data_IF_693759084993
#
_entry.id   IF_693759084993
#
_cell.length_a   1.000
_cell.length_b   1.000
_cell.length_c   1.000
_cell.angle_alpha   90.00
_cell.angle_beta   90.00
_cell.angle_gamma   90.00
#
_symmetry.space_group_name_H-M   'P 1'
#
loop_
_entity.id
_entity.type
_entity.pdbx_description
1 polymer ?
#
# COMPACT_ATOMS: atom_id res chain seq x y z
N UNK A 1 16.29 -0.29 -10.96
CA UNK A 1 15.03 -0.14 -10.78
C UNK A 1 14.37 0.93 -12.08
N UNK A 2 13.70 0.97 -12.83
CA UNK A 2 12.87 2.36 -13.65
C UNK A 2 12.08 2.82 -12.66
N UNK A 3 11.80 4.28 -13.18
CA UNK A 3 10.66 4.71 -11.91
C UNK A 3 9.04 4.25 -12.45
N UNK A 4 9.11 3.98 -14.26
CA UNK A 4 7.83 3.25 -14.37
C UNK A 4 7.36 1.69 -13.66
N UNK A 5 8.46 0.95 -13.11
CA UNK A 5 8.09 -0.12 -12.78
C UNK A 5 7.58 -0.70 -11.58
N UNK A 6 7.54 1.08 -10.79
CA UNK A 6 6.72 1.18 -9.73
C UNK A 6 5.06 1.04 -9.79
N UNK A 7 5.06 1.90 -11.34
CA UNK A 7 3.47 1.81 -11.43
C UNK A 7 3.02 0.10 -12.29
N UNK A 8 3.61 -0.44 -12.55
CA UNK A 8 3.36 -2.18 -12.83
C UNK A 8 3.47 -2.84 -11.93
N UNK A 9 4.51 -3.04 -10.81
CA UNK A 9 4.79 -3.48 -9.34
C UNK A 9 2.80 -3.15 -8.51
N UNK A 10 2.72 -2.13 -8.68
CA UNK A 10 1.31 -1.50 -7.99
C UNK A 10 0.27 -1.97 -8.49
N UNK A 11 0.07 -1.83 -10.43
CA UNK A 11 -0.72 -2.97 -11.05
C UNK A 11 -1.11 -4.54 -11.06
N UNK A 12 0.35 -4.92 -10.03
CA UNK A 12 0.27 -6.64 -10.25
C UNK A 12 0.07 -6.80 -8.72
N UNK A 13 0.36 -5.95 -7.43
CA UNK A 13 -0.16 -6.47 -6.07
C UNK A 13 -1.55 -6.16 -6.40
N UNK A 14 -1.80 -5.23 -6.65
CA UNK A 14 -3.56 -4.83 -6.87
C UNK A 14 -3.86 -5.80 -7.37
N UNK A 15 -3.68 -6.28 -8.58
CA UNK A 15 -4.63 -7.52 -9.03
C UNK A 15 -4.53 -9.10 -8.78
N UNK A 16 -3.94 -9.23 -7.86
CA UNK A 16 -3.36 -10.43 -7.07
C UNK A 16 -4.46 -9.98 -5.67
N UNK A 17 -4.39 -8.93 -5.03
CA UNK A 17 -5.75 -8.26 -4.21
C UNK A 17 -6.83 -8.65 -3.85
N UNK A 18 -7.40 -8.19 -5.47
CA UNK A 18 -8.31 -8.50 -5.73
C UNK A 18 -8.98 -10.06 -5.67
N UNK A 19 -7.53 -10.91 -6.05
CA UNK A 19 -8.00 -12.47 -6.63
C UNK A 19 -7.82 -12.82 -4.95
N UNK A 20 -7.09 -12.08 -3.90
CA UNK A 20 -7.08 -12.62 -2.26
C UNK A 20 -8.07 -12.64 -1.85
N UNK A 21 -9.07 -10.92 -2.26
CA UNK A 21 -10.32 -10.41 -1.50
C UNK A 21 -11.53 -11.34 -2.16
N UNK A 22 -11.57 -11.74 -3.20
CA UNK A 22 -12.59 -12.84 -3.62
C UNK A 22 -12.40 -13.62 -2.82
N UNK A 23 -11.36 -14.62 -2.77
CA UNK A 23 -11.48 -15.93 -2.08
C UNK A 23 -11.38 -15.63 -0.37
N UNK A 24 -11.39 -14.95 0.14
CA UNK A 24 -11.70 -14.62 1.48
C UNK A 24 -13.15 -14.41 1.07
N UNK A 25 -13.53 -13.61 0.72
CA UNK A 25 -15.11 -13.39 0.42
C UNK A 25 -16.42 -14.75 0.23
N UNK A 26 -15.49 -15.75 -0.50
CA UNK A 26 -16.13 -17.03 -0.57
C UNK A 26 -15.85 -17.86 0.40
N UNK A 27 -14.60 -17.93 1.07
CA UNK A 27 -14.93 -18.58 2.61
C UNK A 27 -15.87 -18.24 3.79
N UNK A 28 -15.81 -16.79 3.95
CA UNK A 28 -16.65 -16.59 4.43
C UNK A 28 -17.89 -16.51 4.12
N UNK A 29 -18.38 -16.74 3.09
CA UNK A 29 -20.12 -16.41 2.49
C UNK A 29 -20.53 -18.24 2.67
N UNK A 30 -19.33 -19.11 2.50
CA UNK A 30 -19.56 -20.24 2.83
C UNK A 30 -19.48 -20.97 4.35
N UNK A 31 -20.16 -19.85 5.11
CA UNK A 31 -19.54 -20.09 6.38
C UNK A 31 -18.52 -21.01 6.65
N UNK A 32 -17.72 -20.93 6.03
CA UNK A 32 -16.68 -21.70 6.20
C UNK A 32 -15.84 -22.04 7.78
N UNK A 33 -15.54 -22.84 8.14
CA UNK A 33 -14.90 -23.51 9.56
C UNK A 33 -13.81 -23.26 9.80
N UNK A 34 -12.51 -22.78 8.03
CA UNK A 34 -11.28 -22.57 8.15
C UNK A 34 -10.83 -21.19 8.52
N UNK A 35 -10.89 -20.88 9.58
CA UNK A 35 -10.12 -19.51 10.31
C UNK A 35 -9.02 -19.25 9.89
N UNK A 36 -8.37 -20.09 9.98
CA UNK A 36 -6.61 -20.27 10.28
C UNK A 36 -6.65 -20.06 8.50
N UNK A 37 -7.19 -20.66 7.26
CA UNK A 37 -7.13 -20.30 5.97
C UNK A 37 -7.79 -18.21 5.64
N UNK A 38 -8.41 -17.86 6.34
CA UNK A 38 -9.60 -16.72 6.22
C UNK A 38 -8.33 -15.76 6.76
N UNK A 39 -7.73 -16.09 8.30
CA UNK A 39 -7.29 -14.84 8.67
C UNK A 39 -5.67 -15.10 7.73
N UNK A 40 -5.03 -16.10 7.34
CA UNK A 40 -3.78 -16.18 6.06
C UNK A 40 -3.72 -15.19 4.92
N UNK A 41 -4.83 -15.43 4.61
CA UNK A 41 -5.32 -14.77 3.04
C UNK A 41 -5.69 -13.43 3.46
N UNK A 42 -6.55 -12.97 4.83
CA UNK A 42 -6.47 -11.32 5.13
C UNK A 42 -5.28 -10.78 5.57
N UNK A 43 -4.03 -11.40 6.09
CA UNK A 43 -2.74 -11.15 6.41
C UNK A 43 -1.75 -10.82 5.29
N UNK A 44 -2.03 -11.64 4.13
CA UNK A 44 -1.79 -11.27 2.67
C UNK A 44 -2.31 -10.55 1.95
N UNK A 45 -3.52 -10.26 1.98
CA UNK A 45 -3.96 -8.83 1.41
C UNK A 45 -3.58 -7.53 2.15
N UNK A 46 -3.13 -7.54 3.08
CA UNK A 46 -3.16 -6.55 4.09
C UNK A 46 -1.73 -6.00 3.33
N UNK A 47 -0.25 -7.28 3.70
CA UNK A 47 0.91 -7.05 3.11
C UNK A 47 0.72 -6.47 1.66
N UNK A 48 0.36 -7.02 0.49
CA UNK A 48 0.19 -6.68 -0.45
C UNK A 48 -0.56 -5.22 -0.96
N UNK A 49 -1.64 -5.05 0.01
CA UNK A 49 -2.24 -3.80 -0.17
C UNK A 49 -1.42 -2.46 0.10
N UNK A 50 -0.31 -2.83 1.14
CA UNK A 50 0.42 -1.75 1.46
C UNK A 50 1.87 -1.91 -0.01
N UNK A 51 2.10 -2.49 -0.35
CA UNK A 51 2.82 -2.76 -1.10
C UNK A 51 1.66 -1.55 -2.81
N UNK A 52 0.63 -1.78 -2.75
CA UNK A 52 0.18 -0.91 -4.06
C UNK A 52 0.39 0.55 -3.37
N UNK A 53 0.00 0.91 -1.84
CA UNK A 53 0.40 2.39 -1.37
C UNK A 53 1.67 2.84 -1.35
N UNK A 54 2.68 1.63 -1.31
CA UNK A 54 3.87 2.65 -1.25
C UNK A 54 4.27 2.55 -2.72
N UNK A 55 4.18 1.46 -3.93
CA UNK A 55 4.32 1.52 -5.17
C UNK A 55 4.14 2.72 -5.91
N UNK A 56 2.62 3.26 -5.83
CA UNK A 56 1.62 4.03 -6.05
C UNK A 56 2.55 5.47 -5.81
N UNK A 57 2.59 5.46 -4.35
CA UNK A 57 3.05 6.90 -4.21
C UNK A 57 4.38 7.17 -4.48
N UNK A 58 5.58 5.96 -4.56
CA UNK A 58 6.68 6.38 -4.89
C UNK A 58 7.07 7.01 -6.44
N UNK A 59 5.57 6.00 -7.24
CA UNK A 59 5.66 6.43 -8.98
C UNK A 59 4.64 7.85 -8.35
N UNK A 60 4.36 8.40 -7.59
CA UNK A 60 3.44 9.52 -8.29
C UNK A 60 4.41 10.47 -7.70
N UNK A 61 5.53 10.43 -6.70
CA UNK A 61 7.18 11.80 -6.43
C UNK A 61 7.67 11.15 -7.60
N UNK A 62 8.10 10.34 -8.21
CA UNK A 62 8.60 10.60 -9.49
C UNK A 62 8.12 11.47 -10.82
N UNK A 63 6.87 11.40 -10.97
CA UNK A 63 5.87 12.00 -11.78
C UNK A 63 5.95 13.67 -11.74
N UNK A 64 6.15 13.95 -10.11
CA UNK A 64 5.74 15.52 -9.70
C UNK A 64 7.23 15.79 -9.81
N UNK A 65 8.65 15.59 -9.64
CA UNK A 65 9.89 15.90 -9.99
C UNK A 65 9.78 15.72 -11.68
N UNK A 66 9.20 15.39 -12.44
CA UNK A 66 9.64 15.31 -13.67
C UNK A 66 11.09 14.32 -14.03
N UNK A 67 10.68 13.27 -13.29
CA UNK A 67 12.29 12.23 -13.08
C UNK A 67 12.38 11.98 -14.62
N UNK A 68 13.24 11.33 -15.37
CA UNK A 68 13.36 10.27 -16.30
C UNK A 68 13.25 8.98 -16.25
N UNK A 69 12.04 8.42 -17.22
CA UNK A 69 11.26 7.44 -17.40
C UNK A 69 12.27 6.17 -17.75
N UNK A 70 13.37 6.45 -18.29
CA UNK A 70 14.03 5.70 -18.26
C UNK A 70 15.72 5.57 -17.19
N UNK A 71 15.37 6.54 -16.79
CA UNK A 71 16.89 6.52 -15.56
C UNK A 71 16.60 5.72 -14.26
N UNK A 72 17.79 5.02 -14.08
CA UNK A 72 17.50 4.69 -12.74
C UNK A 72 17.26 5.07 -11.50
N UNK A 73 16.52 4.65 -10.88
CA UNK A 73 15.91 5.36 -9.45
C UNK A 73 17.28 5.51 -8.65
N UNK A 74 17.72 4.86 -8.64
CA UNK A 74 19.63 5.20 -7.56
C UNK A 74 20.52 6.32 -7.41
N UNK A 75 19.58 6.64 -9.18
CA UNK A 75 20.91 8.04 -9.28
C UNK A 75 19.61 9.14 -9.44
N UNK A 76 18.84 9.03 -8.67
CA UNK A 76 17.79 10.18 -7.98
C UNK A 76 18.78 11.37 -7.34
N UNK A 77 19.20 12.38 -7.48
CA UNK A 77 19.00 13.48 -6.94
C UNK A 77 19.07 14.49 -7.27
N UNK A 78 17.37 14.86 -6.80
CA UNK A 78 16.59 16.32 -7.37
C UNK A 78 15.44 16.88 -6.75
N UNK A 79 15.32 18.10 -6.59
CA UNK A 79 14.48 19.06 -5.78
C UNK A 79 14.52 18.53 -4.33
N UNK A 80 16.09 18.48 -3.86
CA UNK A 80 16.23 17.81 -2.51
C UNK A 80 15.60 16.58 -1.54
N UNK A 81 15.34 15.82 -3.08
CA UNK A 81 15.37 13.89 -3.28
C UNK A 81 16.06 13.36 -3.07
N UNK A 82 16.74 12.09 -2.70
CA UNK A 82 17.44 11.56 -3.05
C UNK A 82 16.61 9.80 -2.88
N UNK A 83 17.61 8.93 -3.36
CA UNK A 83 16.82 7.46 -3.35
C UNK A 83 17.19 6.96 -2.37
N UNK A 84 18.17 7.29 -1.17
CA UNK A 84 18.87 6.74 0.17
C UNK A 84 17.69 7.90 0.98
N UNK A 85 17.60 8.67 1.25
CA UNK A 85 16.95 9.29 2.14
C UNK A 85 15.40 9.20 2.16
N UNK A 86 14.45 9.56 1.14
CA UNK A 86 13.16 8.79 0.86
C UNK A 86 13.11 8.08 -0.11
N UNK A 87 13.35 7.49 -0.85
CA UNK A 87 12.66 6.46 -1.91
C UNK A 87 13.13 5.05 -1.44
N UNK A 88 14.60 4.90 -1.05
CA UNK A 88 15.06 3.75 -0.29
C UNK A 88 14.37 2.63 0.85
N UNK A 89 13.27 3.55 2.05
CA UNK A 89 12.40 3.46 2.97
C UNK A 89 11.44 2.86 2.53
N UNK A 90 10.28 1.63 3.39
CA UNK A 90 8.92 1.81 3.27
C UNK A 90 8.02 1.92 4.22
N UNK A 91 8.60 3.25 4.98
CA UNK A 91 7.55 4.13 5.50
C UNK A 91 6.61 4.74 4.76
N UNK A 92 5.33 4.58 4.78
CA UNK A 92 4.49 5.71 3.96
C UNK A 92 4.34 6.92 4.45
N UNK A 93 4.57 7.56 6.21
CA UNK A 93 5.04 9.15 6.52
C UNK A 93 5.55 9.65 5.59
N UNK A 94 6.83 9.22 4.86
CA UNK A 94 8.15 9.81 4.77
C UNK A 94 7.69 10.08 3.08
N UNK A 95 6.97 9.28 2.86
CA UNK A 95 6.28 9.67 1.00
C UNK A 95 5.44 10.93 1.20
N UNK A 96 4.64 10.51 1.91
CA UNK A 96 2.88 11.25 1.76
C UNK A 96 3.17 12.88 1.79
N UNK A 97 4.22 13.69 2.51
CA UNK A 97 4.23 14.68 2.65
C UNK A 97 4.58 15.34 1.13
N UNK A 98 5.47 14.75 0.31
CA UNK A 98 5.80 15.55 -0.53
C UNK A 98 4.48 15.12 -1.86
N UNK A 99 3.89 14.28 -1.77
CA UNK A 99 2.79 14.13 -2.96
C UNK A 99 1.75 15.02 -2.57
N UNK A 100 1.55 14.69 -1.17
CA UNK A 100 0.51 15.91 -0.57
C UNK A 100 0.97 17.43 -1.15
N UNK A 101 1.92 17.84 -0.88
CA UNK A 101 2.17 19.19 -1.33
C UNK A 101 2.26 19.29 -2.97
N UNK A 102 1.75 18.25 -3.93
CA UNK A 102 2.11 18.34 -5.43
C UNK A 102 0.22 18.18 -5.82
N UNK A 103 0.11 17.45 -4.86
CA UNK A 103 -2.07 16.91 -5.12
C UNK A 103 -2.69 16.68 -3.86
N UNK A 104 -3.60 17.35 -3.43
CA UNK A 104 -4.12 17.38 -2.76
C UNK A 104 -5.04 15.83 -2.69
N UNK A 105 -6.25 15.87 -1.64
CA UNK A 105 -6.99 14.82 -1.65
C UNK A 105 -6.41 13.65 -2.12
N UNK A 106 -5.47 13.04 -1.91
CA UNK A 106 -5.53 11.55 -2.07
C UNK A 106 -5.44 11.01 -0.84
N UNK A 107 -6.06 9.76 -0.62
CA UNK A 107 -6.82 9.39 0.02
C UNK A 107 -5.68 8.44 1.21
N UNK A 108 -5.53 8.75 2.57
CA UNK A 108 -4.35 8.39 3.61
C UNK A 108 -3.20 8.93 3.36
N UNK A 109 -3.16 10.11 1.82
CA UNK A 109 -1.75 10.58 1.77
C UNK A 109 -2.16 12.20 2.40
N UNK A 110 -2.86 12.61 2.67
CA UNK A 110 -3.47 14.13 2.41
C UNK A 110 -5.45 14.11 3.06
N UNK A 111 -5.74 13.05 2.34
CA UNK A 111 -7.28 12.75 2.91
C UNK A 111 -7.38 11.62 4.25
N UNK A 112 -7.87 11.93 5.37
CA UNK A 112 -8.19 10.85 6.48
C UNK A 112 -9.58 11.23 6.66
N UNK A 113 -10.72 12.17 5.68
CA UNK A 113 -11.82 12.20 5.85
C UNK A 113 -13.06 11.36 5.40
N UNK A 114 -13.49 10.15 6.40
CA UNK A 114 -14.18 9.08 6.23
C UNK A 114 -13.45 8.21 6.75
N UNK A 115 -12.00 8.11 6.91
CA UNK A 115 -11.25 6.74 7.67
C UNK A 115 -11.26 6.44 8.84
N UNK A 116 -11.58 5.22 8.90
CA UNK A 116 -11.72 4.61 10.34
C UNK A 116 -10.63 4.53 11.11
N UNK A 117 -10.24 4.24 12.46
CA UNK A 117 -9.34 4.46 13.18
C UNK A 117 -8.62 3.44 13.03
N UNK A 118 -8.78 2.42 12.88
CA UNK A 118 -8.78 0.87 12.35
C UNK A 118 -7.79 0.87 10.76
N UNK A 119 -8.64 1.30 10.17
CA UNK A 119 -7.67 1.47 8.81
C UNK A 119 -6.36 3.06 8.50
N UNK A 120 -6.61 3.89 9.69
CA UNK A 120 -5.08 4.71 9.79
C UNK A 120 -4.07 4.07 10.93
N UNK A 121 -4.40 2.85 11.54
CA UNK A 121 -3.93 2.56 12.48
C UNK A 121 -3.19 1.30 11.07
N UNK A 122 -3.67 0.74 10.44
CA UNK A 122 -3.39 -0.23 9.29
C UNK A 122 -1.85 0.41 8.13
N UNK A 123 -2.64 1.71 7.83
CA UNK A 123 -1.50 2.37 7.37
C UNK A 123 -0.33 2.70 7.73
N UNK A 124 -0.12 3.43 9.28
CA UNK A 124 0.59 3.97 10.07
C UNK A 124 1.66 2.77 10.19
N UNK A 125 0.97 1.49 10.41
CA UNK A 125 2.14 0.40 11.13
C UNK A 125 2.05 -0.71 9.79
N UNK A 126 1.88 -0.13 8.83
CA UNK A 126 2.29 -1.18 8.06
C UNK A 126 3.38 -1.10 7.60
N UNK A 127 4.18 -2.50 7.50
CA UNK A 127 5.43 -3.00 7.28
C UNK A 127 5.77 -4.27 6.78
N UNK A 128 6.65 -3.99 5.55
CA UNK A 128 7.36 -5.33 4.98
C UNK A 128 7.57 -7.08 5.88
N UNK A 129 7.69 -6.58 6.97
CA UNK A 129 7.98 -8.01 8.08
C UNK A 129 6.45 -8.60 8.22
N UNK A 130 5.21 -7.75 8.06
CA UNK A 130 3.73 -8.58 7.81
C UNK A 130 4.37 -9.99 7.16
N UNK A 131 5.42 -10.34 6.14
CA UNK A 131 5.44 -11.20 5.40
C UNK A 131 5.94 -12.45 6.03
N UNK A 132 6.18 -12.27 7.64
CA UNK A 132 6.57 -13.35 8.35
C UNK A 132 5.77 -13.53 9.67
N UNK A 133 4.81 -12.99 9.55
CA UNK A 133 3.33 -13.65 10.39
C UNK A 133 2.44 -14.52 9.98
N UNK A 134 2.32 -15.52 10.61
CA UNK A 134 2.17 -16.74 10.53
C UNK A 134 0.86 -17.57 11.83
N UNK A 135 2.08 -17.29 13.00
CA UNK A 135 1.08 -17.91 14.40
C UNK A 135 0.41 -16.65 14.82
N UNK A 136 1.30 -15.85 15.47
CA UNK A 136 0.52 -15.20 16.63
C UNK A 136 1.08 -13.52 15.64
N UNK A 137 0.19 -12.47 16.07
CA UNK A 137 0.27 -11.27 15.58
C UNK A 137 0.58 -10.40 16.56
N UNK A 138 1.81 -9.53 16.34
CA UNK A 138 2.04 -8.33 17.78
C UNK A 138 1.61 -7.37 17.74
N UNK A 139 1.40 -6.46 18.07
CA UNK A 139 0.74 -5.65 19.09
C UNK A 139 0.79 -4.26 17.76
N UNK A 140 2.18 -4.36 16.78
CA UNK A 140 1.88 -3.40 16.10
C UNK A 140 1.12 -3.70 14.75
N UNK A 141 0.74 -4.84 14.81
CA UNK A 141 0.22 -5.13 13.71
C UNK A 141 -1.31 -5.74 13.53
N UNK A 142 -1.61 -4.42 14.46
CA UNK A 142 -2.84 -5.24 15.48
C UNK A 142 -3.94 -4.89 14.02
N UNK A 143 -4.73 -5.52 13.68
CA UNK A 143 -6.00 -5.42 12.83
C UNK A 143 -5.85 -5.98 11.38
N UNK A 144 -4.47 -6.63 11.40
CA UNK A 144 -4.03 -7.24 9.85
C UNK A 144 -4.44 -8.16 9.54
N UNK A 145 -4.89 -8.83 10.29
CA UNK A 145 -5.98 -10.34 10.51
C UNK A 145 -7.52 -9.87 10.36
N UNK A 146 -7.83 -8.80 10.94
CA UNK A 146 -9.54 -8.24 10.34
C UNK A 146 -10.02 -7.75 8.92
N UNK A 147 -10.43 -8.54 8.53
CA UNK A 147 -10.97 -9.30 6.60
C UNK A 147 -11.61 -7.57 6.59
N UNK A 148 -12.88 -7.30 7.74
CA UNK A 148 -13.54 -5.92 7.44
C UNK A 148 -12.41 -4.61 7.02
N UNK A 149 -11.24 -4.35 7.95
CA UNK A 149 -10.66 -3.43 8.12
C UNK A 149 -9.53 -3.67 7.27
N UNK A 150 -8.83 -4.72 6.79
CA UNK A 150 -8.01 -4.73 5.72
C UNK A 150 -9.09 -4.87 4.39
N UNK A 151 -9.91 -5.04 3.75
CA UNK A 151 -10.47 -4.70 3.09
C UNK A 151 -10.86 -3.26 2.76
N UNK A 152 -11.64 -2.23 4.13
CA UNK A 152 -11.13 -1.33 3.94
C UNK A 152 -10.07 -0.12 3.79
N UNK A 153 -8.70 -0.83 4.18
CA UNK A 153 -7.51 -0.56 4.05
C UNK A 153 -7.09 -0.98 2.47
N UNK A 154 -7.12 -2.14 1.90
CA UNK A 154 -7.07 -2.49 0.68
C UNK A 154 -8.07 -1.56 -0.43
N UNK A 155 -9.31 -1.58 -0.33
CA UNK A 155 -10.26 0.07 -1.18
C UNK A 155 -9.46 1.41 -1.21
N UNK A 156 -8.84 1.68 0.13
CA UNK A 156 -8.06 2.81 -0.05
C UNK A 156 -6.34 3.10 -0.70
N UNK A 157 -6.20 1.47 -0.62
CA UNK A 157 -4.92 1.52 -1.39
C UNK A 157 -5.33 1.41 -3.07
N UNK A 158 -6.44 0.58 -3.53
CA UNK A 158 -7.34 0.92 -4.89
C UNK A 158 -7.22 2.38 -5.30
N UNK A 159 -7.71 3.03 -4.69
CA UNK A 159 -8.35 4.54 -4.81
C UNK A 159 -6.95 5.57 -5.28
N UNK A 160 -5.89 5.53 -4.24
CA UNK A 160 -4.73 5.67 -4.12
C UNK A 160 -4.07 5.07 -5.70
N UNK A 161 -3.76 4.42 -6.14
CA UNK A 161 -2.97 3.72 -7.37
C UNK A 161 -4.54 3.93 -8.50
N UNK A 162 -6.10 4.15 -8.38
CA UNK A 162 -6.44 4.90 -9.43
C UNK A 162 -6.18 6.30 -10.11
N UNK A 163 -5.54 7.09 -8.35
CA UNK A 163 -5.69 8.75 -8.68
C UNK A 163 -3.77 8.64 -9.59
N UNK A 164 -3.13 7.70 -9.29
CA UNK A 164 -1.93 7.96 -9.83
C UNK A 164 -2.06 7.49 -11.04
N UNK A 165 -2.58 6.67 -11.30
CA UNK A 165 -2.43 5.71 -12.81
C UNK A 165 -3.16 6.98 -14.09
N UNK A 166 -3.92 7.70 -13.40
CA UNK A 166 -4.45 8.61 -14.90
C UNK A 166 -3.43 9.95 -14.26
N UNK A 167 -2.29 10.29 -13.65
CA UNK A 167 -1.23 11.10 -13.78
C UNK A 167 -0.47 10.77 -15.03
#
# INVERSE_FOLDING_TARGET
MKYKDFLNSARKHKNTCDILKKEVEVLIGRESKNKARIKELTINLYYLSGYVVECSIKYGIYYFIEYDRNKDIKDLDQNGLTFSGQIKNHKFERYSEYLNRHKGDIPLVSGFNGVSKEVKLLYKNWDADVRYLYSEIPIQFRYCDSYVHVKDFNLKAEEIFSVVENM
#
